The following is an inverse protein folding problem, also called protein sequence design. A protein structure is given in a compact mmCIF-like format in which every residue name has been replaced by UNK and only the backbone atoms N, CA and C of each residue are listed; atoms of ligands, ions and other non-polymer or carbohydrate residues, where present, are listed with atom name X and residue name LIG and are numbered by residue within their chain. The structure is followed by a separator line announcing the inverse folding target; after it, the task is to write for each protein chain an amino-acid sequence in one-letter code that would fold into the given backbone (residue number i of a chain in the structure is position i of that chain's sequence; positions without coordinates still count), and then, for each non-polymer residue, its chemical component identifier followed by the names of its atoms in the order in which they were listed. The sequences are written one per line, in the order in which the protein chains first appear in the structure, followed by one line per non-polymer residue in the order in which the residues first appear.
data_IF_862460429078
#
_entry.id   IF_862460429078
#
_cell.length_a   1.000
_cell.length_b   1.000
_cell.length_c   1.000
_cell.angle_alpha   90.00
_cell.angle_beta   90.00
_cell.angle_gamma   90.00
#
_symmetry.space_group_name_H-M   'P 1'
#
loop_
_entity.id
_entity.type
_entity.pdbx_description
1 polymer ?
#
# COMPACT_ATOMS: atom_id res chain seq x y z
N UNK A 1 22.54 1.08 -2.46
CA UNK A 1 22.94 0.67 -4.06
C UNK A 1 22.40 0.96 -4.81
N UNK A 2 22.86 1.98 -5.65
CA UNK A 2 22.07 2.46 -6.81
C UNK A 2 23.19 1.34 -8.31
N UNK A 3 21.98 1.01 -8.95
CA UNK A 3 22.70 0.32 -9.79
C UNK A 3 21.83 0.40 -11.66
N UNK A 4 22.42 0.49 -12.43
CA UNK A 4 22.16 0.36 -13.77
C UNK A 4 21.04 -0.18 -14.10
N UNK A 5 20.39 0.24 -14.50
CA UNK A 5 18.89 -0.02 -15.71
C UNK A 5 19.39 -1.00 -16.46
N UNK A 6 20.67 -0.21 -17.41
CA UNK A 6 20.88 -0.78 -18.86
C UNK A 6 21.94 -1.34 -18.38
N UNK A 7 22.13 -2.33 -17.37
CA UNK A 7 23.15 -2.91 -17.35
C UNK A 7 22.99 -4.42 -16.54
N UNK A 8 23.42 -5.50 -16.93
CA UNK A 8 23.60 -6.65 -15.95
C UNK A 8 23.61 -6.47 -14.45
N UNK A 9 23.39 -7.26 -13.55
CA UNK A 9 23.63 -7.27 -12.18
C UNK A 9 23.56 -8.61 -11.51
N UNK A 10 24.82 -8.42 -11.06
CA UNK A 10 25.08 -10.17 -10.03
C UNK A 10 24.77 -9.71 -8.73
N UNK A 11 23.51 -10.88 -8.73
CA UNK A 11 23.29 -11.29 -7.21
C UNK A 11 23.93 -12.49 -6.74
N UNK A 12 24.28 -12.55 -5.26
CA UNK A 12 24.95 -13.94 -4.83
C UNK A 12 24.65 -13.42 -3.31
N UNK A 13 24.12 -14.68 -2.75
CA UNK A 13 24.02 -14.69 -1.29
C UNK A 13 25.22 -15.76 -1.34
N UNK A 14 26.28 -15.46 -0.24
CA UNK A 14 27.17 -15.78 0.09
C UNK A 14 27.43 -16.40 1.24
N UNK A 15 25.80 -16.43 2.28
CA UNK A 15 25.79 -17.74 3.22
C UNK A 15 24.18 -17.70 3.77
N UNK A 16 23.82 -18.81 3.02
CA UNK A 16 22.68 -18.84 4.10
C UNK A 16 21.38 -18.47 2.77
N UNK A 17 19.72 -18.81 3.44
CA UNK A 17 19.14 -17.76 2.38
C UNK A 17 18.69 -16.88 2.66
N UNK A 18 18.73 -16.04 1.15
CA UNK A 18 18.27 -14.44 1.36
C UNK A 18 16.69 -14.34 0.81
N UNK A 19 15.81 -13.49 1.17
CA UNK A 19 14.74 -12.89 0.73
C UNK A 19 15.53 -11.54 0.40
N UNK A 20 15.08 -11.07 -1.22
CA UNK A 20 15.11 -9.92 -1.71
C UNK A 20 13.97 -9.06 -2.33
N UNK A 21 13.74 -7.84 -2.48
CA UNK A 21 13.16 -7.38 -3.14
C UNK A 21 13.80 -6.38 -4.13
N UNK A 22 13.29 -6.00 -5.75
CA UNK A 22 14.36 -5.93 -6.66
C UNK A 22 12.63 -5.15 -7.51
N UNK A 23 13.15 -3.52 -7.07
CA UNK A 23 12.30 -2.78 -7.65
C UNK A 23 12.60 -1.92 -9.10
N UNK A 24 12.42 -1.67 -10.06
CA UNK A 24 12.45 -0.58 -11.27
C UNK A 24 11.14 -0.21 -11.71
N UNK A 25 11.51 1.14 -12.22
CA UNK A 25 10.90 2.04 -12.43
C UNK A 25 11.37 2.84 -13.37
N UNK A 26 10.34 3.18 -14.86
CA UNK A 26 11.01 4.63 -15.22
C UNK A 26 10.53 5.83 -14.42
N UNK A 27 10.88 6.28 -14.46
CA UNK A 27 10.78 7.91 -13.52
C UNK A 27 9.77 8.60 -14.38
N UNK A 28 8.45 9.18 -13.58
CA UNK A 28 7.36 9.53 -13.87
C UNK A 28 7.45 10.98 -14.12
N UNK A 29 8.52 11.66 -13.97
CA UNK A 29 8.88 13.28 -14.80
C UNK A 29 7.87 14.38 -14.19
N UNK A 30 6.98 13.91 -13.05
CA UNK A 30 6.41 15.02 -12.72
C UNK A 30 6.95 15.77 -11.06
N UNK A 31 6.99 16.71 -11.02
CA UNK A 31 7.15 17.28 -9.60
C UNK A 31 6.20 16.51 -8.16
N UNK A 32 7.11 15.89 -7.40
CA UNK A 32 6.07 15.87 -5.81
C UNK A 32 6.83 16.42 -5.07
N UNK A 33 5.21 16.81 -4.10
CA UNK A 33 4.80 17.07 -3.20
C UNK A 33 4.25 16.06 -2.10
N UNK A 34 4.54 16.21 -1.04
CA UNK A 34 4.07 15.37 0.26
C UNK A 34 4.13 16.00 1.37
N UNK A 35 2.84 15.40 2.01
CA UNK A 35 2.51 16.19 3.23
C UNK A 35 2.02 15.04 3.93
N UNK A 36 2.70 14.19 5.18
CA UNK A 36 1.88 12.83 5.78
C UNK A 36 1.62 12.11 4.77
N UNK A 37 0.57 11.48 4.53
CA UNK A 37 0.00 10.40 3.75
C UNK A 37 -0.33 10.81 2.43
N UNK A 38 -0.12 12.50 1.69
CA UNK A 38 -0.51 12.87 0.92
C UNK A 38 0.71 12.72 0.08
N UNK A 39 0.46 12.57 -1.32
CA UNK A 39 1.51 12.72 -2.57
C UNK A 39 1.17 13.43 -3.39
N UNK A 40 0.89 14.71 -3.74
CA UNK A 40 0.74 15.53 -5.14
C UNK A 40 1.66 15.71 -6.08
N UNK A 41 1.06 16.90 -6.98
CA UNK A 41 2.00 17.02 -8.17
C UNK A 41 2.27 18.58 -8.19
N UNK A 42 1.24 19.10 -6.80
CA UNK A 42 1.84 21.05 -6.81
C UNK A 42 1.06 20.56 -5.10
N UNK A 43 1.52 21.89 -4.35
CA UNK A 43 1.30 22.29 -3.18
C UNK A 43 -0.42 22.69 -3.12
N UNK A 44 -0.88 23.00 -3.99
CA UNK A 44 -2.57 23.58 -4.16
C UNK A 44 -3.32 22.18 -4.09
N UNK A 45 -2.84 21.26 -4.88
CA UNK A 45 -3.52 19.86 -4.80
C UNK A 45 -3.45 19.12 -3.34
N UNK A 46 -1.62 19.70 -2.87
CA UNK A 46 -1.69 18.77 -1.41
C UNK A 46 -2.47 19.79 -0.53
N UNK A 47 -3.09 20.72 -0.71
CA UNK A 47 -4.15 21.45 0.54
C UNK A 47 -4.97 21.01 0.09
N UNK A 48 -5.67 20.66 -0.92
CA UNK A 48 -6.65 20.18 -1.38
C UNK A 48 -6.68 18.95 -0.76
N UNK A 49 -5.87 17.61 -1.07
CA UNK A 49 -6.01 16.82 -0.15
C UNK A 49 -6.06 16.90 1.11
N UNK A 50 -5.80 17.30 1.89
CA UNK A 50 -5.40 17.43 3.65
C UNK A 50 -7.33 18.36 4.04
N UNK A 51 -7.68 19.49 3.00
CA UNK A 51 -9.14 19.84 3.27
C UNK A 51 -10.24 18.57 2.99
N UNK A 52 -10.17 17.66 1.66
CA UNK A 52 -10.57 17.21 1.39
C UNK A 52 -10.91 15.57 2.66
N UNK A 53 -9.50 15.20 3.42
CA UNK A 53 -9.65 14.44 4.17
C UNK A 53 -10.17 14.89 5.32
N UNK A 54 -10.14 16.34 6.04
CA UNK A 54 -10.91 16.72 6.80
C UNK A 54 -12.11 16.71 7.02
N UNK A 55 -12.80 16.88 5.83
CA UNK A 55 -14.08 17.00 5.73
C UNK A 55 -14.58 15.60 5.95
N UNK A 56 -14.09 14.70 4.56
CA UNK A 56 -14.68 13.70 4.71
C UNK A 56 -14.12 11.88 5.04
N UNK A 57 -12.69 12.56 5.58
CA UNK A 57 -11.82 11.43 6.02
C UNK A 57 -11.40 10.71 4.55
N UNK A 58 -12.18 8.92 4.29
CA UNK A 58 -11.30 8.95 3.28
C UNK A 58 -12.93 8.56 2.47
N UNK A 59 -13.76 9.20 2.47
CA UNK A 59 -14.80 9.13 1.73
C UNK A 59 -16.14 8.88 2.56
N UNK A 60 -16.92 8.47 2.75
CA UNK A 60 -18.03 8.05 3.78
C UNK A 60 -17.54 7.02 4.16
N UNK A 61 -16.73 7.20 5.88
CA UNK A 61 -16.25 6.88 6.66
C UNK A 61 -17.46 5.65 7.64
N UNK A 62 -17.63 4.91 6.78
CA UNK A 62 -18.96 3.69 7.23
C UNK A 62 -18.51 2.76 8.11
N UNK A 63 -17.55 3.26 9.17
CA UNK A 63 -17.13 2.51 10.27
C UNK A 63 -17.65 3.57 11.63
N UNK A 64 -18.02 2.26 12.39
CA UNK A 64 -18.47 3.02 13.75
C UNK A 64 -17.42 3.52 14.74
N UNK A 65 -16.44 3.71 14.05
CA UNK A 65 -14.65 4.17 15.13
C UNK A 65 -13.83 4.66 14.15
N UNK A 66 -13.12 5.76 14.54
CA UNK A 66 -11.86 6.11 13.64
C UNK A 66 -11.08 5.02 13.55
N UNK A 67 -10.99 3.44 13.96
CA UNK A 67 -10.25 2.23 13.78
C UNK A 67 -10.95 1.21 13.22
N UNK A 68 -11.18 0.65 12.21
CA UNK A 68 -11.83 -0.60 11.63
C UNK A 68 -11.40 -1.71 12.10
N UNK A 69 -11.89 -2.14 13.18
CA UNK A 69 -11.69 -3.34 14.11
C UNK A 69 -12.54 -4.87 13.41
N UNK A 70 -11.81 -5.72 13.25
CA UNK A 70 -12.35 -6.66 12.58
C UNK A 70 -12.72 -7.68 13.74
N UNK A 71 -13.95 -8.39 14.15
CA UNK A 71 -13.94 -9.32 15.15
C UNK A 71 -12.63 -10.26 14.49
N UNK A 72 -12.45 -11.28 15.94
CA UNK A 72 -10.92 -11.84 16.01
C UNK A 72 -11.62 -12.73 15.33
N UNK A 73 -12.59 -13.45 15.14
CA UNK A 73 -13.57 -14.39 14.82
C UNK A 73 -13.41 -14.36 12.99
N UNK A 74 -13.33 -13.37 12.65
CA UNK A 74 -13.37 -13.21 11.32
C UNK A 74 -11.91 -13.25 10.71
N UNK A 75 -11.88 -14.64 10.10
CA UNK A 75 -10.94 -14.83 9.28
C UNK A 75 -10.65 -14.14 8.10
N UNK A 76 -9.70 -14.72 7.07
CA UNK A 76 -9.25 -13.61 6.05
C UNK A 76 -10.55 -13.54 5.17
N UNK A 77 -10.51 -12.18 4.69
CA UNK A 77 -11.84 -12.40 3.77
C UNK A 77 -11.11 -10.64 2.87
N UNK A 78 -12.03 -10.57 2.03
CA UNK A 78 -11.72 -9.26 0.82
C UNK A 78 -13.21 -9.30 0.19
N UNK A 79 -13.16 -8.09 0.74
CA UNK A 79 -14.71 -7.21 0.24
C UNK A 79 -14.60 -6.44 -1.05
N UNK A 80 -15.08 -6.94 -2.21
CA UNK A 80 -15.02 -6.06 -3.79
C UNK A 80 -15.51 -5.14 -3.52
N UNK A 81 -15.57 -3.85 -4.86
CA UNK A 81 -16.24 -2.59 -5.42
C UNK A 81 -17.83 -2.89 -5.50
N UNK A 82 -18.32 -4.12 -5.95
CA UNK A 82 -19.59 -4.65 -6.26
C UNK A 82 -19.92 -5.04 -5.06
N UNK A 83 -19.24 -5.04 -4.04
CA UNK A 83 -19.96 -5.34 -2.94
C UNK A 83 -19.48 -7.50 -2.38
N UNK A 84 -19.41 -8.00 -3.58
CA UNK A 84 -18.59 -9.32 -3.10
C UNK A 84 -18.22 -9.71 -2.03
N UNK A 85 -17.95 -10.24 -1.13
CA UNK A 85 -17.45 -10.52 -0.30
C UNK A 85 -16.80 -12.13 -0.30
N UNK A 86 -15.29 -12.35 -0.01
CA UNK A 86 -14.74 -13.81 -0.38
C UNK A 86 -14.39 -13.92 0.82
N UNK A 87 -14.64 -15.15 1.76
CA UNK A 87 -13.96 -15.48 2.55
C UNK A 87 -13.44 -16.67 2.61
N UNK A 88 -11.70 -16.44 3.17
CA UNK A 88 -11.22 -17.97 3.20
C UNK A 88 -10.84 -18.42 4.21
N UNK A 89 -10.85 -19.46 4.54
CA UNK A 89 -10.49 -20.46 5.76
C UNK A 89 -9.40 -19.79 6.36
N UNK A 90 -8.55 -19.93 7.72
CA UNK A 90 -7.33 -20.17 7.50
C UNK A 90 -6.93 -21.22 7.08
N UNK A 91 -5.48 -21.31 6.25
CA UNK A 91 -4.57 -22.04 5.88
C UNK A 91 -4.22 -23.22 7.23
N UNK A 92 -4.97 -24.36 7.54
CA UNK A 92 -4.58 -25.52 8.02
C UNK A 92 -2.96 -25.58 8.31
N UNK A 93 -2.91 -25.50 9.46
CA UNK A 93 -1.48 -25.25 9.67
C UNK A 93 -0.45 -26.91 9.04
N UNK A 94 0.68 -26.06 8.33
CA UNK A 94 1.54 -27.28 7.90
C UNK A 94 2.06 -28.11 8.90
N UNK A 95 2.09 -28.49 9.16
CA UNK A 95 2.75 -29.76 10.18
C UNK A 95 3.82 -29.98 9.41
#
# INVERSE_FOLDING_TARGET
IQVRSDAPVDLAATSGPVEFLMLQGRPIGAPVFQMGPFVMNSPEQLRQAVEDYHRTMFGEWNWDGPSPVHERTQGRFARHADGRVEQRDMPVAIS
#
